data_IF_833671541317
#
_entry.id   IF_833671541317
#
_cell.length_a   1.000
_cell.length_b   1.000
_cell.length_c   1.000
_cell.angle_alpha   90.00
_cell.angle_beta   90.00
_cell.angle_gamma   90.00
#
_symmetry.space_group_name_H-M   'P 1'
#
loop_
_entity.id
_entity.type
_entity.pdbx_description
1 polymer ?
#
# COMPACT_ATOMS: atom_id res chain seq x y z
N UNK A 1 -1.05 -23.65 -15.36
CA UNK A 1 0.55 -22.99 -15.53
C UNK A 1 0.88 -22.06 -14.43
N UNK A 2 2.12 -22.26 -13.67
CA UNK A 2 2.58 -21.06 -12.54
C UNK A 2 2.80 -19.44 -13.14
N UNK A 3 2.16 -18.79 -12.40
CA UNK A 3 2.58 -16.92 -12.74
C UNK A 3 4.03 -17.11 -12.97
N UNK A 4 4.55 -16.61 -12.81
CA UNK A 4 5.31 -15.76 -12.77
C UNK A 4 5.43 -14.33 -11.77
N UNK A 5 6.48 -14.62 -10.45
CA UNK A 5 6.26 -13.84 -9.49
C UNK A 5 5.99 -12.81 -10.23
N UNK A 6 5.32 -11.37 -9.30
CA UNK A 6 5.33 -10.30 -9.96
C UNK A 6 5.87 -9.39 -8.92
N UNK A 7 6.16 -8.62 -9.14
CA UNK A 7 7.08 -7.01 -9.01
C UNK A 7 6.04 -5.95 -8.56
N UNK A 8 5.27 -5.70 -7.25
CA UNK A 8 4.56 -4.61 -6.81
C UNK A 8 5.45 -4.51 -5.58
N UNK A 9 5.83 -3.04 -6.05
CA UNK A 9 6.68 -2.29 -4.91
C UNK A 9 5.92 -1.43 -3.75
N UNK A 10 5.34 -1.68 -2.95
CA UNK A 10 4.65 -0.60 -1.41
C UNK A 10 6.03 0.02 -1.46
N UNK A 11 6.01 1.38 -1.62
CA UNK A 11 7.09 2.22 -1.48
C UNK A 11 6.23 2.99 -0.14
N UNK A 12 7.15 2.34 1.05
CA UNK A 12 6.98 3.05 2.18
C UNK A 12 7.51 4.52 2.84
N UNK A 13 7.32 5.55 3.44
CA UNK A 13 7.70 6.81 3.37
C UNK A 13 8.86 6.61 4.65
N UNK A 14 10.04 7.04 3.97
CA UNK A 14 11.82 6.47 4.71
C UNK A 14 11.29 7.47 6.61
N UNK A 15 11.21 6.53 7.18
CA UNK A 15 11.24 6.86 9.08
C UNK A 15 12.75 7.63 8.49
N UNK A 16 13.04 8.82 8.96
CA UNK A 16 14.05 9.82 8.59
C UNK A 16 15.25 9.26 9.06
N UNK A 17 15.98 9.02 7.54
CA UNK A 17 17.61 8.76 7.73
C UNK A 17 17.92 10.39 8.43
N UNK A 18 17.68 9.97 9.63
CA UNK A 18 18.46 10.91 10.41
C UNK A 18 20.34 10.28 10.11
N UNK A 19 20.45 10.39 8.82
CA UNK A 19 22.13 10.40 8.99
C UNK A 19 22.96 11.24 9.56
N UNK A 20 23.79 10.89 10.83
CA UNK A 20 23.82 11.73 12.34
C UNK A 20 24.34 13.08 11.72
N UNK A 21 24.78 13.63 12.33
CA UNK A 21 25.07 14.92 12.38
C UNK A 21 25.80 14.81 13.15
N UNK A 22 27.07 15.06 12.42
CA UNK A 22 28.71 15.28 13.00
C UNK A 22 28.13 16.09 14.39
N UNK A 23 28.70 15.85 14.85
CA UNK A 23 28.20 16.26 16.71
C UNK A 23 29.10 17.50 16.57
N UNK A 24 28.63 18.86 16.75
CA UNK A 24 29.32 19.94 17.84
C UNK A 24 30.40 19.01 18.86
N UNK A 25 31.51 18.84 18.44
CA UNK A 25 32.36 18.80 19.98
C UNK A 25 33.11 19.87 20.31
N UNK A 26 33.75 20.62 21.30
CA UNK A 26 34.30 21.23 20.99
C UNK A 26 35.92 21.35 20.74
N UNK A 27 36.64 22.26 20.21
CA UNK A 27 38.13 22.19 19.74
C UNK A 27 38.81 22.19 21.47
N UNK A 28 39.47 21.25 21.65
CA UNK A 28 40.84 21.29 22.12
C UNK A 28 41.98 20.51 21.43
N UNK A 29 42.43 20.60 20.59
CA UNK A 29 44.31 20.58 20.68
C UNK A 29 45.01 19.65 19.72
N UNK A 30 45.57 20.17 18.41
CA UNK A 30 46.76 20.03 17.86
C UNK A 30 46.90 18.58 16.93
N UNK A 31 47.07 18.92 15.78
CA UNK A 31 47.73 17.91 14.81
C UNK A 31 47.64 18.74 13.16
N UNK A 32 48.33 19.05 12.66
CA UNK A 32 48.15 19.65 11.35
C UNK A 32 48.28 18.84 10.10
N UNK A 33 47.56 19.34 9.66
CA UNK A 33 47.73 19.14 7.62
C UNK A 33 47.65 17.56 6.89
N UNK A 34 46.39 17.74 6.45
CA UNK A 34 46.94 16.59 5.46
C UNK A 34 45.67 16.94 4.30
N UNK A 35 45.66 16.95 2.87
CA UNK A 35 45.03 17.49 2.31
C UNK A 35 43.77 17.12 1.73
N UNK A 36 42.52 17.75 1.82
CA UNK A 36 41.14 17.16 2.42
C UNK A 36 40.59 17.65 0.47
N UNK A 37 41.21 18.27 -0.07
CA UNK A 37 40.38 18.64 -1.17
C UNK A 37 40.00 17.77 -2.10
N UNK A 38 41.09 16.39 -1.84
CA UNK A 38 40.71 15.45 -3.32
C UNK A 38 39.43 14.37 -2.71
N UNK A 39 39.05 14.40 -1.35
CA UNK A 39 38.02 13.30 -1.09
C UNK A 39 36.67 13.73 -1.05
N UNK A 40 36.69 15.82 -1.56
CA UNK A 40 35.36 16.08 -1.65
C UNK A 40 34.76 16.16 -3.23
N UNK A 41 35.89 15.75 -4.17
CA UNK A 41 35.68 15.43 -5.39
C UNK A 41 35.57 14.14 -5.80
N UNK A 42 35.60 13.11 -5.15
CA UNK A 42 35.72 11.99 -5.20
C UNK A 42 34.57 11.66 -4.92
N UNK A 43 34.06 12.16 -3.65
CA UNK A 43 32.67 11.74 -3.22
C UNK A 43 31.44 12.50 -4.07
N UNK A 44 31.69 13.60 -4.58
CA UNK A 44 30.79 14.24 -5.64
C UNK A 44 30.46 13.42 -6.77
N UNK A 45 31.57 12.98 -7.54
CA UNK A 45 31.56 12.19 -8.18
C UNK A 45 30.81 10.86 -8.09
N UNK A 46 31.10 9.81 -6.76
CA UNK A 46 30.33 9.18 -6.84
C UNK A 46 28.96 9.24 -6.06
N UNK A 47 28.71 10.00 -5.45
CA UNK A 47 27.26 10.47 -5.49
C UNK A 47 26.68 10.60 -6.47
N UNK A 48 27.17 11.76 -7.73
CA UNK A 48 26.32 11.89 -9.30
C UNK A 48 26.48 10.92 -10.23
N UNK A 49 27.34 9.65 -9.58
CA UNK A 49 27.41 8.40 -10.82
C UNK A 49 25.87 7.32 -10.28
N UNK A 50 25.93 7.23 -8.82
CA UNK A 50 25.09 6.66 -8.41
C UNK A 50 23.21 7.38 -8.34
N UNK A 51 23.48 8.49 -8.96
CA UNK A 51 22.19 9.35 -9.25
C UNK A 51 21.98 8.68 -10.75
N UNK A 52 22.78 8.59 -11.77
CA UNK A 52 22.52 8.48 -12.71
C UNK A 52 22.09 6.70 -13.07
N UNK A 53 21.85 5.67 -12.47
CA UNK A 53 21.87 4.41 -12.77
C UNK A 53 20.33 3.87 -12.55
N UNK A 54 19.60 4.73 -11.89
CA UNK A 54 18.32 4.32 -11.32
C UNK A 54 16.79 5.21 -12.31
N UNK A 55 16.64 5.03 -13.48
CA UNK A 55 15.82 5.84 -14.53
C UNK A 55 14.49 4.66 -13.86
N UNK A 56 13.91 3.88 -12.49
CA UNK A 56 12.87 2.89 -12.09
C UNK A 56 11.68 3.69 -13.06
N UNK A 57 11.25 3.75 -14.20
CA UNK A 57 10.20 3.67 -14.87
C UNK A 57 9.15 2.76 -14.48
N UNK A 58 8.10 3.17 -13.87
CA UNK A 58 6.41 2.41 -13.67
C UNK A 58 5.32 2.99 -14.86
N UNK A 59 4.76 1.92 -15.43
CA UNK A 59 3.57 1.98 -16.15
C UNK A 59 2.72 2.86 -15.20
N UNK A 60 2.42 2.23 -13.67
CA UNK A 60 1.67 3.41 -13.30
C UNK A 60 1.61 3.34 -11.51
N UNK A 61 1.62 4.20 -11.28
CA UNK A 61 1.04 4.94 -9.78
C UNK A 61 0.12 4.89 -9.47
N UNK A 62 0.15 4.50 -8.34
CA UNK A 62 -1.09 4.83 -7.08
C UNK A 62 -0.67 5.67 -5.86
N UNK A 63 -1.19 6.62 -5.59
CA UNK A 63 -1.32 6.73 -3.82
C UNK A 63 -2.14 6.71 -3.37
N UNK A 64 -1.34 5.89 -2.11
CA UNK A 64 -2.47 5.23 -1.06
C UNK A 64 -2.64 4.22 -0.83
N UNK A 65 -1.85 2.92 -0.30
CA UNK A 65 -1.89 1.79 0.09
C UNK A 65 -3.30 1.35 0.71
N UNK A 66 -4.27 1.90 0.64
CA UNK A 66 -5.58 1.14 1.46
C UNK A 66 -6.21 0.65 0.64
N UNK A 67 -7.78 -0.17 0.83
CA UNK A 67 -8.30 -0.97 0.28
C UNK A 67 -8.65 -1.09 -0.97
N UNK A 68 -8.72 0.60 -1.48
CA UNK A 68 -9.10 0.45 -2.86
C UNK A 68 -7.55 0.43 -3.81
N UNK A 69 -6.51 1.51 -2.87
CA UNK A 69 -5.46 1.11 -3.68
C UNK A 69 -5.22 -0.01 -3.92
N UNK A 70 -5.01 -0.84 -3.10
CA UNK A 70 -4.21 -2.37 -2.94
C UNK A 70 -4.99 -3.22 -3.99
N UNK A 71 -6.03 -2.81 -3.91
CA UNK A 71 -7.28 -3.68 -4.64
C UNK A 71 -6.87 -3.33 -6.78
N UNK A 72 -6.72 -2.29 -6.55
CA UNK A 72 -6.28 -1.52 -7.51
C UNK A 72 -5.28 -2.04 -8.52
N UNK A 73 -4.24 -2.40 -7.47
CA UNK A 73 -2.96 -2.64 -7.78
C UNK A 73 -3.32 -4.44 -8.60
N UNK A 74 -3.58 -5.09 -8.01
CA UNK A 74 -3.91 -6.43 -7.82
C UNK A 74 -4.84 -6.77 -9.07
N UNK A 75 -5.45 -5.92 -9.57
CA UNK A 75 -6.35 -5.81 -10.76
C UNK A 75 -5.88 -5.47 -12.28
N UNK A 76 -4.56 -4.14 -12.02
CA UNK A 76 -3.76 -4.02 -13.63
C UNK A 76 -3.38 -5.70 -13.56
N UNK A 77 -3.32 -6.10 -14.81
CA UNK A 77 -2.80 -6.98 -15.34
C UNK A 77 -1.69 -7.01 -16.07
N UNK A 78 -1.17 -6.29 -16.61
CA UNK A 78 0.37 -5.71 -17.52
C UNK A 78 1.04 -4.23 -16.95
N UNK A 79 1.99 -4.58 -17.02
CA UNK A 79 3.07 -3.26 -16.37
C UNK A 79 3.25 -3.33 -15.47
N UNK A 80 4.72 -2.16 -14.72
CA UNK A 80 4.80 -2.26 -13.60
C UNK A 80 4.08 -1.26 -12.65
N UNK A 81 3.72 -1.30 -11.46
CA UNK A 81 3.00 -0.93 -10.25
C UNK A 81 3.42 -0.30 -9.36
N UNK A 82 3.68 1.11 -8.97
CA UNK A 82 4.17 1.40 -7.76
C UNK A 82 3.37 1.92 -6.66
N UNK A 83 3.16 1.69 -5.62
CA UNK A 83 2.12 1.83 -4.76
C UNK A 83 2.96 2.67 -3.88
N UNK A 84 2.53 4.01 -3.04
CA UNK A 84 3.14 5.21 -2.09
C UNK A 84 2.09 5.65 -1.33
N UNK A 85 3.11 4.85 -0.24
CA UNK A 85 1.69 5.18 1.30
C UNK A 85 2.41 6.09 2.25
N UNK A 86 1.71 6.95 2.32
CA UNK A 86 2.17 8.31 3.64
C UNK A 86 2.13 7.50 4.84
N UNK A 87 1.75 6.61 5.37
CA UNK A 87 1.67 5.59 6.82
C UNK A 87 3.22 4.58 6.63
N UNK A 88 3.81 4.49 7.49
CA UNK A 88 4.41 3.15 7.73
C UNK A 88 4.26 1.68 7.45
N UNK A 89 2.82 1.91 7.42
CA UNK A 89 2.19 0.78 6.94
C UNK A 89 1.35 0.71 6.24
N UNK A 90 0.92 -0.30 4.90
CA UNK A 90 -0.16 -0.38 3.73
C UNK A 90 -1.44 -0.53 4.94
N UNK A 91 -2.51 -0.18 4.53
CA UNK A 91 -3.85 -0.89 4.94
C UNK A 91 -4.10 -0.43 6.80
N UNK A 92 -3.52 0.42 7.09
CA UNK A 92 -3.99 1.16 8.19
C UNK A 92 -5.34 1.26 8.87
N UNK A 93 -6.16 1.50 7.71
CA UNK A 93 -7.81 2.11 8.15
C UNK A 93 -8.53 0.06 7.72
N UNK A 94 -7.90 -0.73 6.86
CA UNK A 94 -8.08 -1.98 6.74
C UNK A 94 -7.97 -2.36 8.27
N UNK A 95 -7.06 -2.45 8.95
CA UNK A 95 -6.84 -2.88 10.54
C UNK A 95 -7.79 -2.43 11.70
N UNK A 96 -8.51 -1.32 11.68
CA UNK A 96 -8.80 -0.88 12.37
C UNK A 96 -10.42 -0.59 11.82
N UNK A 97 -10.66 -1.07 10.84
CA UNK A 97 -12.21 -1.09 10.17
C UNK A 97 -13.21 -2.22 11.30
N UNK A 98 -13.91 -1.82 11.96
CA UNK A 98 -15.20 -3.37 12.03
C UNK A 98 -14.87 -3.10 13.64
N UNK A 99 -14.01 -2.39 14.52
CA UNK A 99 -13.49 -3.04 15.51
C UNK A 99 -12.18 -3.71 15.59
N UNK A 100 -11.62 -3.67 14.73
CA UNK A 100 -10.14 -4.89 14.07
C UNK A 100 -10.85 -5.92 13.59
N UNK A 101 -11.68 -5.78 13.04
CA UNK A 101 -12.89 -7.42 12.11
C UNK A 101 -12.81 -7.33 10.77
N UNK A 102 -12.54 -5.91 10.45
CA UNK A 102 -12.55 -5.45 9.19
C UNK A 102 -13.72 -5.99 8.50
N UNK A 103 -14.98 -4.82 8.40
CA UNK A 103 -16.15 -4.80 7.80
C UNK A 103 -15.82 -4.38 6.64
N UNK A 104 -15.64 -5.36 5.53
CA UNK A 104 -15.41 -5.09 4.09
C UNK A 104 -16.57 -4.77 3.18
N UNK A 105 -17.37 -5.78 3.37
CA UNK A 105 -18.79 -5.10 2.57
C UNK A 105 -19.81 -5.76 3.20
N UNK A 106 -21.48 -5.57 2.42
CA UNK A 106 -22.85 -5.69 3.02
C UNK A 106 -23.10 -6.70 2.37
N UNK A 107 -23.85 -7.41 2.79
CA UNK A 107 -24.69 -8.76 1.89
C UNK A 107 -25.77 -8.18 1.30
N UNK A 108 -26.74 -7.19 1.39
CA UNK A 108 -27.27 -6.66 0.49
C UNK A 108 -27.56 -6.59 -0.65
N UNK A 109 -28.78 -6.52 -1.44
CA UNK A 109 -28.84 -5.91 -2.83
C UNK A 109 -28.26 -5.33 -3.32
N UNK A 110 -27.73 -5.13 -4.24
CA UNK A 110 -27.33 -4.08 -5.36
C UNK A 110 -27.69 -2.73 -4.98
N UNK A 111 -29.41 -2.89 -5.16
CA UNK A 111 -30.13 -1.75 -4.96
C UNK A 111 -30.37 -1.01 -3.54
N UNK A 112 -30.40 -1.92 -2.40
CA UNK A 112 -30.37 -1.27 -0.97
C UNK A 112 -29.14 -0.88 -0.77
N UNK A 113 -27.80 -1.40 -1.02
CA UNK A 113 -26.73 -1.12 -1.49
C UNK A 113 -26.30 0.47 -1.64
N UNK A 114 -26.93 0.85 -2.89
CA UNK A 114 -26.78 2.14 -3.42
C UNK A 114 -27.24 2.97 -3.14
N UNK A 115 -28.39 2.60 -2.01
CA UNK A 115 -29.38 3.74 -1.31
C UNK A 115 -28.24 3.97 -0.12
N UNK A 116 -27.61 3.65 0.43
CA UNK A 116 -26.80 3.82 1.57
C UNK A 116 -25.80 5.15 1.21
N UNK A 117 -25.57 5.50 -0.36
CA UNK A 117 -24.54 6.36 -0.88
C UNK A 117 -25.33 7.43 -0.85
N UNK A 118 -26.30 7.79 -0.71
CA UNK A 118 -27.77 8.96 -0.44
C UNK A 118 -27.46 9.64 -2.02
N UNK A 119 -27.16 10.68 -2.48
CA UNK A 119 -27.16 11.81 -3.38
C UNK A 119 -25.88 10.75 -4.82
N UNK A 120 -25.00 10.30 -3.84
CA UNK A 120 -23.90 9.58 -4.86
C UNK A 120 -24.08 8.04 -5.33
N UNK A 121 -24.94 7.89 -4.94
CA UNK A 121 -25.56 6.45 -5.70
C UNK A 121 -25.84 6.37 -7.50
N UNK A 122 -25.76 7.67 -7.85
CA UNK A 122 -25.56 7.45 -9.22
C UNK A 122 -24.15 7.24 -10.07
N UNK A 123 -23.51 7.79 -8.89
CA UNK A 123 -21.83 7.84 -9.44
C UNK A 123 -21.41 6.28 -9.30
N UNK A 124 -22.50 5.54 -8.26
CA UNK A 124 -21.42 4.15 -7.69
C UNK A 124 -22.28 3.18 -8.67
N UNK A 125 -23.26 3.46 -9.10
CA UNK A 125 -24.14 2.51 -10.10
C UNK A 125 -23.33 1.67 -11.07
N UNK A 126 -22.51 2.34 -11.75
CA UNK A 126 -21.45 1.70 -12.78
C UNK A 126 -20.53 0.64 -12.20
N UNK A 127 -20.27 1.17 -11.33
CA UNK A 127 -19.56 0.56 -10.51
C UNK A 127 -19.96 -0.96 -9.58
N UNK A 128 -20.94 -0.79 -9.22
CA UNK A 128 -21.32 -1.95 -8.40
C UNK A 128 -22.02 -2.93 -8.60
N UNK A 129 -22.78 -2.28 -10.22
CA UNK A 129 -23.74 -3.48 -11.38
C UNK A 129 -22.12 -4.15 -12.06
N UNK A 130 -20.74 -3.39 -12.25
CA UNK A 130 -20.20 -4.42 -12.81
C UNK A 130 -19.03 -5.49 -11.47
N UNK A 131 -19.17 -4.54 -10.47
CA UNK A 131 -18.05 -5.48 -9.55
C UNK A 131 -18.79 -4.90 -7.99
N UNK A 132 -19.97 -6.27 -7.77
CA UNK A 132 -20.62 -5.93 -6.66
C UNK A 132 -20.45 -6.13 -5.13
N UNK A 133 -20.74 -6.21 -4.05
CA UNK A 133 -20.07 -6.81 -2.84
C UNK A 133 -20.30 -8.33 -3.26
N UNK A 134 -21.12 -8.73 -3.71
CA UNK A 134 -20.93 -10.53 -3.95
C UNK A 134 -19.30 -11.17 -4.73
N UNK A 135 -19.26 -10.14 -5.88
CA UNK A 135 -18.04 -10.38 -6.08
C UNK A 135 -16.54 -10.29 -5.28
N UNK A 136 -16.66 -9.38 -4.31
CA UNK A 136 -15.97 -9.09 -3.22
C UNK A 136 -15.81 -10.03 -2.32
N UNK A 137 -16.90 -10.91 -1.85
CA UNK A 137 -16.99 -11.86 -1.23
C UNK A 137 -16.59 -13.29 -1.52
N UNK A 138 -16.89 -13.34 -2.96
CA UNK A 138 -16.31 -14.81 -4.02
C UNK A 138 -14.97 -14.62 -3.82
N UNK A 139 -14.21 -13.36 -4.47
CA UNK A 139 -12.80 -13.13 -4.43
C UNK A 139 -12.50 -13.37 -3.13
N UNK A 140 -12.95 -13.17 -1.78
CA UNK A 140 -11.81 -13.36 -0.49
C UNK A 140 -11.97 -15.02 -0.14
N UNK A 141 -13.16 -15.70 -0.94
CA UNK A 141 -13.35 -17.07 -0.83
C UNK A 141 -12.66 -17.58 -1.83
N UNK A 142 -12.11 -16.94 -2.57
CA UNK A 142 -11.47 -17.92 -3.45
C UNK A 142 -9.76 -17.75 -3.23
N UNK A 143 -9.64 -16.78 -1.81
CA UNK A 143 -8.35 -16.79 -1.25
C UNK A 143 -8.77 -17.75 0.01
N UNK A 144 -9.56 -18.72 0.15
CA UNK A 144 -9.39 -19.66 1.29
C UNK A 144 -10.16 -18.10 2.64
N UNK A 145 -10.32 -17.65 2.50
CA UNK A 145 -11.21 -16.28 3.56
C UNK A 145 -12.57 -16.90 3.07
N UNK A 146 -13.23 -17.70 4.19
CA UNK A 146 -14.46 -17.55 5.08
C UNK A 146 -15.22 -16.46 5.32
N UNK A 147 -15.96 -16.40 5.48
CA UNK A 147 -17.18 -14.97 5.56
C UNK A 147 -18.09 -15.51 6.88
N UNK A 148 -18.29 -14.27 7.78
CA UNK A 148 -19.86 -14.20 8.85
C UNK A 148 -20.35 -13.21 8.21
N UNK A 149 -21.44 -13.23 7.98
CA UNK A 149 -22.36 -12.13 8.13
C UNK A 149 -23.41 -11.83 9.34
N UNK A 150 -23.41 -10.72 9.82
CA UNK A 150 -24.12 -10.61 10.74
C UNK A 150 -25.40 -10.08 10.89
N UNK A 151 -26.30 -9.72 11.85
CA UNK A 151 -27.99 -9.69 11.88
C UNK A 151 -28.02 -7.93 10.75
N UNK A 152 -26.77 -6.83 10.97
CA UNK A 152 -27.05 -5.86 10.05
C UNK A 152 -26.67 -6.28 8.77
N UNK A 153 -25.89 -7.22 8.00
CA UNK A 153 -26.01 -7.53 6.52
C UNK A 153 -24.48 -7.40 6.68
N UNK A 154 -23.83 -6.65 7.82
CA UNK A 154 -21.94 -6.69 7.50
C UNK A 154 -21.37 -8.17 7.27
N UNK A 155 -20.46 -7.77 6.86
CA UNK A 155 -19.66 -9.20 6.39
C UNK A 155 -18.10 -8.62 6.75
N UNK A 156 -17.54 -10.12 7.10
CA UNK A 156 -16.48 -9.77 8.32
C UNK A 156 -15.74 -11.57 7.87
N UNK A 157 -14.33 -10.98 7.91
CA UNK A 157 -14.05 -12.78 8.06
C UNK A 157 -14.29 -13.42 8.71
N UNK A 158 -14.33 -15.13 8.54
CA UNK A 158 -14.72 -15.48 9.38
C UNK A 158 -13.79 -15.75 10.87
N UNK A 159 -12.37 -15.74 10.73
CA UNK A 159 -11.63 -15.58 12.05
C UNK A 159 -11.57 -14.20 12.82
N UNK A 160 -12.82 -13.26 12.32
CA UNK A 160 -13.14 -11.87 12.98
C UNK A 160 -11.91 -10.91 13.37
N UNK A 161 -10.64 -11.14 12.12
CA UNK A 161 -9.39 -10.57 11.79
C UNK A 161 -9.48 -9.70 10.60
N UNK A 162 -9.02 -8.46 10.92
CA UNK A 162 -8.69 -7.45 9.44
C UNK A 162 -7.54 -7.50 9.57
N UNK A 163 -6.32 -8.33 10.32
CA UNK A 163 -5.11 -8.64 9.50
C UNK A 163 -4.91 -9.87 8.57
N UNK A 164 -6.15 -10.88 8.05
CA UNK A 164 -6.25 -11.77 6.96
C UNK A 164 -6.51 -10.71 6.35
N UNK A 165 -7.48 -10.24 5.86
CA UNK A 165 -7.58 -9.31 5.14
C UNK A 165 -6.77 -8.54 4.28
N UNK A 166 -5.76 -8.15 5.05
CA UNK A 166 -4.46 -7.26 4.67
C UNK A 166 -3.70 -8.22 3.87
N UNK A 167 -3.43 -8.86 4.86
CA UNK A 167 -2.19 -10.20 4.64
C UNK A 167 -2.78 -10.62 2.84
N UNK A 168 -3.96 -11.05 2.72
CA UNK A 168 -4.91 -11.43 1.66
C UNK A 168 -3.99 -10.75 0.59
N UNK A 169 -4.91 -8.73 0.80
CA UNK A 169 -4.74 -8.23 -0.34
C UNK A 169 -3.06 -8.09 -0.84
N UNK A 170 -2.09 -7.62 -0.09
CA UNK A 170 -0.70 -7.87 0.51
C UNK A 170 0.08 -9.10 -0.57
N UNK A 171 -0.01 -10.39 -0.56
CA UNK A 171 -0.06 -11.34 -1.07
C UNK A 171 -0.01 -10.95 -2.43
N UNK A 172 -1.47 -10.74 -3.25
CA UNK A 172 -1.85 -10.92 -4.00
C UNK A 172 -1.01 -9.14 -5.05
N UNK A 173 -0.93 -8.60 -4.24
CA UNK A 173 -0.16 -7.29 -4.95
C UNK A 173 1.58 -7.30 -5.62
#
# INVERSE_FOLDING_TARGET
>A
MPQKARKCEIWKPLQYIIFPAPLREGIKGRGEFCDLRFTSFILVIYVNIIYIEHKMSYDTIIIGAGAAGLFTAINIKKGSVLILEKNFSAGKKILISGGSKCNFTNSESKEELLKHYYEHGNFLKHAIYNYSNRDIINYFGEMGIDTKIDEQGRVFPQSEKSTDILKALLYNC
#
